data_IF_560235008605
#
_entry.id   IF_560235008605
#
_cell.length_a   1.000
_cell.length_b   1.000
_cell.length_c   1.000
_cell.angle_alpha   90.00
_cell.angle_beta   90.00
_cell.angle_gamma   90.00
#
_symmetry.space_group_name_H-M   'P 1'
#
loop_
_entity.id
_entity.type
_entity.pdbx_description
1 polymer ?
#
# COMPACT_ATOMS: atom_id res chain seq x y z
N UNK A 1 -14.65 2.15 11.59
CA UNK A 1 -14.13 0.81 11.89
C UNK A 1 -13.21 0.17 10.56
N UNK A 2 -12.15 0.45 10.64
CA UNK A 2 -11.21 0.30 9.69
C UNK A 2 -10.93 -1.08 9.77
N UNK A 3 -11.28 -2.17 8.47
CA UNK A 3 -11.06 -3.79 8.80
C UNK A 3 -9.82 -3.76 8.72
N UNK A 4 -8.99 -4.59 9.28
CA UNK A 4 -7.81 -4.89 9.40
C UNK A 4 -7.74 -6.03 8.15
N UNK A 5 -6.87 -5.66 6.49
CA UNK A 5 -6.84 -7.04 5.76
C UNK A 5 -5.86 -7.81 5.74
N UNK A 6 -7.10 -8.89 6.11
CA UNK A 6 -6.08 -10.38 6.75
C UNK A 6 -5.16 -11.02 5.93
N UNK A 7 -3.39 -11.03 6.11
CA UNK A 7 -2.59 -11.35 5.68
C UNK A 7 -2.57 -12.62 5.15
N UNK A 8 -3.42 -13.56 5.87
CA UNK A 8 -3.60 -15.00 5.50
C UNK A 8 -4.49 -15.03 4.16
N UNK A 9 -4.92 -13.77 3.46
CA UNK A 9 -5.51 -13.59 2.18
C UNK A 9 -4.04 -13.74 1.01
N UNK A 10 -2.83 -12.81 1.58
CA UNK A 10 -2.12 -12.53 0.77
C UNK A 10 -1.35 -13.94 0.13
N UNK A 11 -1.46 -14.79 0.53
CA UNK A 11 -0.80 -16.33 0.11
C UNK A 11 -1.77 -17.03 -0.99
N UNK A 12 -3.23 -16.74 -0.56
CA UNK A 12 -4.25 -16.69 -1.62
C UNK A 12 -4.31 -16.30 -2.89
N UNK A 13 -3.66 -15.01 -2.72
CA UNK A 13 -3.67 -14.06 -3.38
C UNK A 13 -2.41 -13.72 -4.31
N UNK A 14 -1.09 -14.31 -3.89
CA UNK A 14 0.04 -14.91 -4.93
C UNK A 14 -0.31 -16.19 -5.75
N UNK A 15 -1.16 -17.30 -5.13
CA UNK A 15 -1.69 -18.21 -5.89
C UNK A 15 -2.45 -17.49 -7.35
N UNK A 16 -3.44 -17.02 -6.82
CA UNK A 16 -4.18 -16.05 -8.25
C UNK A 16 -3.24 -15.42 -8.92
N UNK A 17 -2.31 -15.26 -8.31
CA UNK A 17 -1.26 -14.35 -9.20
C UNK A 17 -0.93 -15.60 -10.34
N UNK A 18 0.24 -16.14 -10.02
CA UNK A 18 0.65 -17.48 -10.58
C UNK A 18 -0.65 -17.91 -11.96
N UNK A 19 -1.71 -17.65 -11.50
CA UNK A 19 -3.31 -17.88 -12.53
C UNK A 19 -3.07 -17.17 -13.57
N UNK A 20 -3.07 -15.47 -13.07
CA UNK A 20 -3.10 -14.42 -14.00
C UNK A 20 -1.88 -14.71 -15.01
N UNK A 21 -0.49 -14.72 -14.60
CA UNK A 21 0.29 -14.65 -15.43
C UNK A 21 0.32 -15.23 -17.32
N UNK A 22 -0.88 -16.40 -16.78
CA UNK A 22 -1.56 -16.96 -18.34
C UNK A 22 -2.12 -16.49 -19.43
N UNK A 23 -2.21 -14.98 -18.75
CA UNK A 23 -3.55 -14.10 -19.42
C UNK A 23 -2.82 -12.81 -20.03
N UNK A 24 -1.59 -12.74 -19.73
CA UNK A 24 -1.00 -11.48 -20.25
C UNK A 24 -1.46 -10.09 -19.51
N UNK A 25 -0.58 -9.35 -19.66
CA UNK A 25 -0.73 -8.08 -19.42
C UNK A 25 -1.87 -7.44 -19.98
N UNK A 26 -2.66 -6.56 -18.87
CA UNK A 26 -3.63 -5.58 -20.12
C UNK A 26 -3.50 -4.37 -20.17
N UNK A 27 -2.95 -4.25 -21.51
CA UNK A 27 -2.28 -2.61 -22.03
C UNK A 27 -3.09 -2.35 -23.10
N UNK A 28 -3.21 -1.03 -23.51
CA UNK A 28 -3.86 -0.02 -24.17
C UNK A 28 -3.01 0.00 -25.42
N UNK A 29 -2.96 -0.66 -26.18
CA UNK A 29 -1.89 -0.46 -28.18
C UNK A 29 -1.69 1.22 -28.01
N UNK A 30 -3.14 2.11 -28.11
CA UNK A 30 -3.09 3.36 -27.92
C UNK A 30 -3.08 4.24 -27.21
N UNK A 31 -2.54 3.85 -26.01
CA UNK A 31 -2.09 4.31 -24.94
C UNK A 31 -0.57 5.29 -25.64
N UNK A 32 -1.03 6.44 -25.33
CA UNK A 32 0.26 7.60 -25.77
C UNK A 32 0.67 8.28 -23.93
N UNK A 33 0.48 8.38 -23.63
CA UNK A 33 1.13 8.41 -22.00
C UNK A 33 2.75 8.45 -22.20
N UNK A 34 3.26 10.06 -21.75
CA UNK A 34 4.46 10.38 -21.84
C UNK A 34 5.13 9.47 -20.42
N UNK A 35 6.45 9.06 -20.39
CA UNK A 35 7.02 7.85 -20.04
C UNK A 35 7.26 8.28 -18.76
N UNK A 36 7.19 9.61 -18.56
CA UNK A 36 7.07 10.09 -16.89
C UNK A 36 6.16 10.20 -16.29
N UNK A 37 5.09 9.97 -16.96
CA UNK A 37 3.51 9.71 -16.49
C UNK A 37 3.06 8.87 -16.19
N UNK A 38 3.58 7.39 -17.73
CA UNK A 38 3.46 6.00 -16.93
C UNK A 38 4.49 5.63 -16.18
N UNK A 39 5.84 6.05 -15.42
CA UNK A 39 6.39 5.44 -14.31
C UNK A 39 5.35 6.22 -13.14
N UNK A 40 4.87 7.19 -13.04
CA UNK A 40 4.21 7.70 -12.02
C UNK A 40 2.58 7.10 -11.59
N UNK A 41 1.78 6.25 -12.77
CA UNK A 41 1.30 6.19 -12.78
C UNK A 41 1.42 4.44 -12.30
N UNK A 42 2.03 3.50 -12.55
CA UNK A 42 2.81 2.59 -12.66
C UNK A 42 3.14 2.09 -10.86
N UNK A 43 3.10 3.01 -10.27
CA UNK A 43 3.06 2.66 -8.50
C UNK A 43 1.68 2.32 -8.05
N UNK A 44 0.54 2.55 -9.01
CA UNK A 44 -0.60 1.63 -8.32
C UNK A 44 -0.82 0.54 -8.75
N UNK A 45 0.33 -0.18 -10.60
CA UNK A 45 -0.48 -0.95 -11.31
C UNK A 45 -0.61 -2.60 -10.64
N UNK A 46 0.14 -2.57 -9.45
CA UNK A 46 -0.63 -3.59 -8.60
C UNK A 46 -1.84 -3.89 -7.98
N UNK A 47 -2.01 -2.91 -7.70
CA UNK A 47 -3.77 -2.97 -7.41
C UNK A 47 -5.02 -2.92 -8.96
N UNK A 48 -4.17 -2.11 -9.93
CA UNK A 48 -4.63 -1.94 -10.94
C UNK A 48 -4.78 -3.72 -11.70
N UNK A 49 -3.70 -4.13 -11.86
CA UNK A 49 -3.79 -5.77 -12.16
C UNK A 49 -4.42 -6.31 -11.23
N UNK A 50 -4.40 -6.12 -10.13
CA UNK A 50 -5.31 -7.27 -8.91
C UNK A 50 -7.37 -6.97 -9.24
N UNK A 51 -7.32 -6.03 -9.61
CA UNK A 51 -8.71 -5.28 -10.95
C UNK A 51 -8.80 -6.17 -12.18
N UNK A 52 -7.83 -6.25 -12.27
CA UNK A 52 -7.49 -7.02 -13.96
C UNK A 52 -7.82 -5.48 -14.76
N UNK A 53 -7.77 -4.61 -14.45
CA UNK A 53 -7.54 -2.70 -14.94
C UNK A 53 -6.52 -2.61 -16.34
N UNK A 54 -6.49 -1.67 -16.68
CA UNK A 54 -5.33 -1.48 -17.47
C UNK A 54 -4.28 -1.05 -16.81
N UNK A 55 -3.13 -1.22 -17.55
CA UNK A 55 -1.78 -0.77 -16.58
C UNK A 55 -1.55 0.43 -16.88
N UNK A 56 -1.64 0.87 -18.60
CA UNK A 56 -0.64 1.88 -19.18
C UNK A 56 -1.87 3.05 -19.14
N UNK A 57 -2.38 3.31 -18.88
CA UNK A 57 -3.49 4.48 -19.02
C UNK A 57 -4.12 4.80 -17.71
N UNK A 58 -4.23 6.21 -18.17
CA UNK A 58 -4.64 6.96 -16.52
C UNK A 58 -5.90 6.80 -16.10
N UNK A 59 -6.91 6.20 -16.75
CA UNK A 59 -7.92 5.68 -16.17
C UNK A 59 -7.49 4.21 -16.12
N UNK A 60 -8.53 3.66 -14.60
CA UNK A 60 -7.58 2.19 -14.60
C UNK A 60 -8.32 1.04 -15.29
N UNK A 61 -9.70 1.74 -15.87
CA UNK A 61 -10.47 0.60 -16.59
C UNK A 61 -11.08 -0.33 -15.60
N UNK A 62 -10.94 -0.34 -14.50
CA UNK A 62 -11.79 -1.08 -13.34
C UNK A 62 -13.47 -0.79 -13.31
N UNK A 63 -14.41 -1.48 -13.64
CA UNK A 63 -15.52 -1.71 -13.73
C UNK A 63 -16.47 -1.06 -12.63
N UNK A 64 -17.39 0.12 -12.97
CA UNK A 64 -18.09 1.25 -11.65
C UNK A 64 -18.31 0.36 -10.64
N UNK A 65 -18.72 -1.39 -11.24
CA UNK A 65 -19.37 -1.81 -9.72
C UNK A 65 -18.47 -1.93 -8.77
N UNK A 66 -16.97 -2.52 -9.34
CA UNK A 66 -16.08 -2.93 -8.70
C UNK A 66 -15.81 -1.97 -7.60
N UNK A 67 -15.10 -0.66 -8.55
CA UNK A 67 -15.08 0.81 -8.38
C UNK A 67 -15.48 1.20 -6.78
N UNK A 68 -17.28 1.31 -6.70
CA UNK A 68 -18.05 1.29 -5.98
C UNK A 68 -17.26 0.60 -4.64
N UNK A 69 -17.70 -0.89 -4.75
CA UNK A 69 -17.37 -2.20 -3.53
C UNK A 69 -15.82 -1.49 -3.40
N UNK A 70 -14.84 -0.89 -3.83
CA UNK A 70 -13.78 -0.54 -3.49
C UNK A 70 -13.66 0.70 -2.92
N UNK A 71 -13.75 1.58 -3.09
CA UNK A 71 -14.07 3.08 -2.49
C UNK A 71 -14.96 2.92 -1.21
N UNK A 72 -16.16 2.25 -1.08
CA UNK A 72 -17.26 2.38 -0.14
C UNK A 72 -17.15 1.56 0.77
N UNK A 73 -16.89 -0.50 0.36
CA UNK A 73 -16.89 -1.07 1.51
C UNK A 73 -15.13 -1.08 2.12
N UNK A 74 -14.43 -0.86 1.49
CA UNK A 74 -13.20 -0.99 2.23
C UNK A 74 -12.32 0.41 2.62
N UNK A 75 -12.80 1.29 1.95
CA UNK A 75 -12.21 2.35 1.96
C UNK A 75 -12.73 3.81 2.91
N UNK A 76 -14.70 3.54 2.70
CA UNK A 76 -15.06 4.13 3.31
C UNK A 76 -15.59 5.47 2.40
N UNK A 77 -15.33 5.87 1.66
CA UNK A 77 -14.95 6.69 0.60
C UNK A 77 -17.07 6.37 -0.79
N UNK A 78 -17.34 7.43 -0.26
CA UNK A 78 -19.13 7.63 -0.96
C UNK A 78 -19.16 9.05 -1.75
N UNK A 79 -18.33 9.90 -1.25
CA UNK A 79 -18.95 11.49 -1.51
C UNK A 79 -17.21 11.98 -1.72
N UNK A 80 -17.32 13.17 -2.17
CA UNK A 80 -15.98 13.62 -2.51
C UNK A 80 -15.45 14.28 -1.01
N UNK A 81 -16.58 14.72 -0.44
CA UNK A 81 -15.98 14.94 1.26
C UNK A 81 -14.87 13.45 2.15
N UNK A 82 -15.39 12.13 2.12
CA UNK A 82 -14.83 11.53 2.22
C UNK A 82 -13.75 10.91 1.36
N UNK A 83 -13.63 11.44 0.07
CA UNK A 83 -12.92 10.72 -1.18
C UNK A 83 -11.38 11.75 -0.46
N UNK A 84 -11.22 13.09 -0.45
CA UNK A 84 -10.31 14.19 -0.03
C UNK A 84 -9.97 13.30 1.36
N UNK A 85 -10.95 13.52 2.62
CA UNK A 85 -10.24 12.81 4.02
C UNK A 85 -9.67 11.95 3.74
N UNK A 86 -9.83 10.58 3.01
CA UNK A 86 -9.18 9.20 2.91
C UNK A 86 -8.02 9.62 2.27
N UNK A 87 -7.86 9.94 1.15
CA UNK A 87 -7.07 10.79 -0.12
C UNK A 87 -5.13 11.29 0.50
N UNK A 88 -6.10 12.00 1.93
CA UNK A 88 -5.33 13.02 2.77
C UNK A 88 -4.62 11.98 3.56
N UNK A 89 -5.31 11.24 4.51
CA UNK A 89 -4.94 9.65 4.97
C UNK A 89 -3.62 9.29 4.52
N UNK A 90 -4.09 8.79 3.37
CA UNK A 90 -2.80 8.12 2.71
C UNK A 90 -1.78 8.84 2.16
N UNK A 91 -1.84 10.23 1.85
CA UNK A 91 -1.01 10.74 1.40
C UNK A 91 0.08 10.81 2.74
N UNK A 92 0.04 10.68 3.71
CA UNK A 92 0.69 10.72 5.17
C UNK A 92 1.46 9.50 5.68
N UNK A 93 1.12 8.68 4.70
CA UNK A 93 1.91 7.01 4.57
C UNK A 93 2.00 6.57 5.73
N UNK A 94 0.66 6.18 6.57
CA UNK A 94 0.32 5.67 8.01
C UNK A 94 0.75 4.35 7.73
N UNK A 95 0.77 3.26 6.45
CA UNK A 95 1.29 2.08 6.93
C UNK A 95 2.58 2.14 7.11
N UNK A 96 3.53 2.92 6.68
CA UNK A 96 4.95 3.09 6.80
C UNK A 96 5.32 3.53 8.67
N UNK A 97 4.23 4.88 8.82
CA UNK A 97 4.41 5.15 10.35
C UNK A 97 3.62 3.73 11.33
N UNK A 98 3.26 3.09 10.63
CA UNK A 98 2.38 1.58 11.87
C UNK A 98 4.03 1.01 11.81
N UNK A 99 4.44 0.68 10.69
CA UNK A 99 5.49 -0.05 10.46
C UNK A 99 7.17 0.36 11.09
N UNK A 100 7.15 1.75 11.22
CA UNK A 100 7.85 2.42 11.92
C UNK A 100 8.51 2.10 13.54
N UNK A 101 6.87 1.83 13.88
CA UNK A 101 6.89 1.69 15.85
C UNK A 101 6.93 0.05 15.88
N UNK A 102 5.85 -0.47 14.79
CA UNK A 102 6.56 -2.33 14.82
C UNK A 102 7.93 -2.81 14.73
N UNK A 103 8.55 -2.11 13.91
CA UNK A 103 9.93 -2.37 13.55
C UNK A 103 10.94 -2.16 14.49
N UNK A 104 10.50 -0.81 15.11
CA UNK A 104 11.31 -0.49 16.58
C UNK A 104 11.28 -1.19 17.58
N UNK A 105 9.91 -1.47 17.97
CA UNK A 105 9.81 -2.70 18.82
C UNK A 105 10.43 -3.82 18.32
N UNK A 106 10.23 -4.43 17.61
CA UNK A 106 11.19 -5.47 17.18
C UNK A 106 12.49 -6.16 16.98
N UNK A 107 13.57 -4.65 16.89
CA UNK A 107 14.50 -4.73 17.15
C UNK A 107 14.74 -4.88 18.84
N UNK A 108 14.00 -4.60 19.33
CA UNK A 108 14.11 -4.17 20.97
C UNK A 108 14.54 -6.17 22.05
N UNK A 109 14.36 -7.43 20.38
CA UNK A 109 14.30 -8.78 21.27
C UNK A 109 13.44 -9.58 21.32
N UNK A 110 12.52 -9.00 20.82
CA UNK A 110 11.03 -10.26 20.60
C UNK A 110 10.41 -10.41 21.81
N UNK A 111 9.40 -10.69 21.31
CA UNK A 111 8.27 -11.59 22.20
C UNK A 111 7.77 -10.26 23.68
N UNK A 112 7.79 -10.86 24.72
CA UNK A 112 7.09 -9.43 25.63
C UNK A 112 7.92 -8.42 26.10
N UNK A 113 9.23 -8.49 25.40
CA UNK A 113 10.01 -7.25 25.32
C UNK A 113 9.94 -5.99 24.51
N UNK A 114 9.25 -6.52 22.97
CA UNK A 114 8.83 -5.62 21.46
C UNK A 114 7.69 -5.05 22.53
N UNK A 115 6.45 -6.06 23.15
CA UNK A 115 5.54 -5.75 23.28
C UNK A 115 5.28 -4.33 24.31
N UNK A 116 5.92 -4.87 25.76
CA UNK A 116 5.93 -3.69 26.33
C UNK A 116 6.82 -2.26 25.90
N UNK A 117 7.47 -2.54 25.19
CA UNK A 117 8.21 -1.24 24.75
C UNK A 117 7.11 -0.79 23.88
N UNK A 118 6.06 -1.26 22.86
CA UNK A 118 5.09 -0.88 22.44
C UNK A 118 3.99 -0.08 23.51
N UNK A 119 3.34 -0.65 24.46
CA UNK A 119 2.57 -0.22 25.84
C UNK A 119 3.25 0.87 26.50
N UNK A 120 4.67 1.06 26.94
CA UNK A 120 4.94 2.04 27.79
C UNK A 120 5.56 2.73 26.49
N UNK A 121 5.56 2.96 25.00
CA UNK A 121 5.18 4.41 24.88
C UNK A 121 5.12 5.60 24.65
N UNK A 122 5.70 6.91 25.13
CA UNK A 122 4.96 8.09 25.42
C UNK A 122 3.99 8.14 24.32
N UNK A 123 4.23 8.13 22.67
CA UNK A 123 3.61 9.21 21.85
C UNK A 123 2.18 7.88 21.57
N UNK A 124 2.41 7.01 22.17
CA UNK A 124 1.48 5.61 21.50
C UNK A 124 0.11 5.81 22.88
N UNK A 125 0.74 6.73 24.20
CA UNK A 125 -0.21 6.44 25.36
C UNK A 125 -1.84 6.90 24.95
N UNK A 126 -1.90 8.27 24.23
CA UNK A 126 -3.35 8.36 23.94
C UNK A 126 -3.72 7.70 22.71
N UNK A 127 -3.39 6.74 22.15
CA UNK A 127 -3.52 6.36 20.85
C UNK A 127 -4.00 4.93 20.51
N UNK A 128 -4.86 4.34 21.66
CA UNK A 128 -5.09 3.07 22.13
C UNK A 128 -5.40 2.26 20.81
N UNK A 129 -6.19 2.42 20.08
CA UNK A 129 -6.76 1.95 18.70
C UNK A 129 -4.84 1.61 17.85
N UNK A 130 -4.81 3.09 17.52
CA UNK A 130 -3.20 3.07 16.76
C UNK A 130 -1.85 1.59 17.54
N UNK A 131 -2.27 1.78 18.96
CA UNK A 131 -0.75 1.25 19.61
C UNK A 131 -1.19 -0.46 19.23
N UNK A 132 -2.90 -0.62 19.60
CA UNK A 132 -3.47 -1.65 19.36
C UNK A 132 -2.82 -2.45 17.34
N UNK A 133 -3.13 -1.46 16.44
CA UNK A 133 -2.43 -1.76 15.18
C UNK A 133 -0.65 -2.60 15.10
N UNK A 134 -0.35 -1.53 15.71
CA UNK A 134 1.52 -1.53 15.86
C UNK A 134 1.29 -2.49 16.23
N UNK A 135 0.69 -3.48 17.69
CA UNK A 135 1.05 -4.54 17.85
C UNK A 135 0.68 -5.58 17.37
N UNK A 136 -1.05 -5.57 16.40
CA UNK A 136 -0.42 -6.79 15.92
C UNK A 136 -0.04 -6.96 14.50
N UNK A 137 0.48 -5.45 14.21
CA UNK A 137 1.92 -5.58 12.98
C UNK A 137 3.46 -6.00 13.27
N UNK A 138 3.28 -6.00 14.53
CA UNK A 138 4.23 -6.61 15.11
C UNK A 138 4.21 -8.03 15.45
N UNK A 139 3.43 -8.51 15.77
CA UNK A 139 3.07 -9.74 15.87
C UNK A 139 3.37 -10.17 14.42
N UNK A 140 2.64 -10.17 13.65
CA UNK A 140 3.10 -10.12 12.15
C UNK A 140 3.99 -10.27 11.40
N UNK A 141 4.99 -9.00 12.40
CA UNK A 141 6.20 -8.90 11.47
C UNK A 141 7.05 -9.86 12.22
N UNK A 142 7.51 -10.50 13.52
CA UNK A 142 7.84 -11.78 14.64
C UNK A 142 7.20 -13.14 13.59
N UNK A 143 6.15 -13.06 13.35
CA UNK A 143 5.40 -14.33 12.76
C UNK A 143 6.51 -14.73 11.42
N UNK A 144 6.54 -13.70 10.05
CA UNK A 144 6.81 -13.85 8.84
C UNK A 144 7.95 -13.72 8.50
N UNK A 145 8.97 -12.56 9.65
CA UNK A 145 10.20 -12.23 9.26
C UNK A 145 11.27 -13.70 9.07
N UNK A 146 11.07 -14.90 9.66
CA UNK A 146 11.88 -15.78 9.70
C UNK A 146 11.74 -16.68 7.54
N UNK A 147 10.27 -16.28 7.15
CA UNK A 147 10.06 -16.77 5.98
C UNK A 147 10.85 -15.98 4.65
N UNK A 148 10.22 -14.44 5.18
CA UNK A 148 10.62 -13.01 4.02
C UNK A 148 12.45 -13.93 4.49
N UNK A 149 12.74 -14.01 5.10
CA UNK A 149 14.34 -14.30 5.41
C UNK A 149 14.82 -15.34 4.49
N UNK A 150 14.10 -16.52 4.94
CA UNK A 150 14.49 -17.50 3.93
C UNK A 150 14.54 -17.53 2.56
N UNK A 151 12.90 -17.05 2.12
CA UNK A 151 12.91 -16.93 0.81
C UNK A 151 14.01 -15.56 0.08
N UNK A 152 15.16 -15.01 0.20
CA UNK A 152 15.92 -14.26 0.11
C UNK A 152 15.20 -12.48 -0.21
N UNK A 153 14.24 -12.54 0.24
CA UNK A 153 13.69 -11.42 0.15
C UNK A 153 14.48 -9.99 0.74
N UNK A 154 14.90 -10.32 1.81
CA UNK A 154 15.83 -9.84 2.85
C UNK A 154 16.54 -10.64 3.72
N UNK A 155 18.21 -10.22 3.93
CA UNK A 155 18.89 -11.00 4.08
C UNK A 155 19.07 -10.64 5.80
N UNK A 156 18.52 -9.46 6.10
CA UNK A 156 18.83 -8.46 7.87
C UNK A 156 17.47 -8.15 8.26
N UNK A 157 17.32 -8.09 9.36
CA UNK A 157 16.73 -6.63 9.60
C UNK A 157 16.60 -5.40 9.44
N UNK A 158 17.84 -4.93 9.10
CA UNK A 158 18.41 -3.63 8.91
C UNK A 158 17.70 -3.35 7.32
N UNK A 159 17.97 -4.36 6.77
CA UNK A 159 17.26 -4.60 5.25
C UNK A 159 15.95 -4.36 5.17
N UNK A 160 15.52 -4.86 6.19
CA UNK A 160 13.80 -4.89 5.69
C UNK A 160 13.56 -3.50 6.80
N UNK A 161 13.77 -2.90 7.93
CA UNK A 161 13.99 -1.80 7.86
C UNK A 161 13.99 -0.44 6.94
N UNK A 162 14.90 -0.80 6.06
CA UNK A 162 15.54 -0.32 5.34
C UNK A 162 14.42 -0.02 3.75
N UNK A 163 13.90 -1.46 3.89
CA UNK A 163 12.88 -1.65 2.79
C UNK A 163 11.64 -1.19 3.48
N UNK A 164 10.85 -1.06 4.96
CA UNK A 164 9.90 -0.49 4.57
C UNK A 164 8.75 -0.92 4.12
N UNK A 165 7.27 -0.51 4.36
CA UNK A 165 6.43 -0.81 3.48
C UNK A 165 5.70 0.44 2.43
N UNK A 166 6.78 1.55 2.35
CA UNK A 166 6.02 3.19 1.79
C UNK A 166 5.49 2.70 0.70
N UNK A 167 5.95 1.83 -0.57
CA UNK A 167 5.34 1.06 -1.71
C UNK A 167 3.76 0.81 -0.99
N UNK A 168 3.36 0.48 -0.39
CA UNK A 168 2.30 0.16 0.27
C UNK A 168 1.59 0.90 -0.09
N UNK A 169 1.64 1.97 0.49
CA UNK A 169 0.71 3.31 0.86
C UNK A 169 1.05 4.09 -0.15
N UNK A 170 1.91 4.34 -1.08
CA UNK A 170 1.97 4.58 -2.05
C UNK A 170 0.93 4.73 -3.67
N UNK A 171 1.44 3.19 -3.47
CA UNK A 171 0.12 2.51 -4.32
C UNK A 171 -1.24 2.27 -3.90
N UNK A 172 -1.59 1.93 -2.55
CA UNK A 172 -3.25 2.88 -2.67
C UNK A 172 -3.07 4.13 -2.89
N UNK A 173 -2.31 5.04 -2.24
CA UNK A 173 -2.95 6.80 -3.00
C UNK A 173 -3.21 6.82 -4.39
N UNK A 174 -1.97 6.46 -5.33
CA UNK A 174 -2.20 6.16 -6.68
C UNK A 174 -3.22 5.67 -6.96
N UNK A 175 -3.89 4.43 -6.69
CA UNK A 175 -4.68 3.82 -7.37
C UNK A 175 -6.22 4.26 -6.78
N UNK A 176 -5.99 4.57 -5.07
CA UNK A 176 -7.42 4.84 -4.94
C UNK A 176 -7.89 6.42 -5.29
N UNK A 177 -6.78 7.43 -5.75
CA UNK A 177 -7.34 8.61 -6.40
C UNK A 177 -7.83 8.71 -8.03
N UNK A 178 -7.08 7.79 -8.47
CA UNK A 178 -7.98 7.46 -9.74
C UNK A 178 -8.81 6.61 -9.88
N UNK A 179 -9.40 6.15 -8.89
CA UNK A 179 -10.90 5.50 -8.81
C UNK A 179 -11.73 6.50 -8.20
N UNK A 180 -11.34 7.38 -7.85
CA UNK A 180 -11.83 8.46 -6.88
C UNK A 180 -12.38 9.45 -8.21
N UNK A 181 -11.18 9.75 -9.41
CA UNK A 181 -11.41 10.64 -10.19
C UNK A 181 -12.37 9.93 -11.32
N UNK A 182 -12.11 8.23 -11.67
CA UNK A 182 -13.37 7.65 -12.45
C UNK A 182 -15.02 7.69 -11.79
N UNK A 183 -14.66 8.27 -11.01
CA UNK A 183 -16.59 8.17 -10.12
C UNK A 183 -16.69 9.59 -9.59
N UNK A 184 -15.90 10.56 -10.34
CA UNK A 184 -16.38 11.97 -9.97
C UNK A 184 -16.18 12.77 -8.60
N UNK A 185 -15.33 12.12 -8.01
CA UNK A 185 -16.06 12.02 -6.76
C UNK A 185 -14.45 13.46 -6.59
N UNK A 186 -13.80 13.23 -7.18
CA UNK A 186 -12.63 14.45 -7.15
C UNK A 186 -12.26 14.77 -8.56
N UNK A 187 -11.43 15.90 -9.09
CA UNK A 187 -11.31 16.51 -10.27
C UNK A 187 -9.91 16.03 -10.89
N UNK A 188 -9.23 15.93 -11.81
CA UNK A 188 -7.98 15.50 -12.51
C UNK A 188 -6.92 16.42 -12.03
N UNK A 189 -6.72 17.47 -11.55
CA UNK A 189 -6.07 18.32 -11.08
C UNK A 189 -5.61 17.89 -9.52
N UNK A 190 -6.33 17.13 -8.68
CA UNK A 190 -6.48 16.65 -7.45
C UNK A 190 -5.59 15.04 -7.57
N UNK A 191 -6.36 14.44 -8.20
CA UNK A 191 -5.80 13.24 -8.81
C UNK A 191 -4.69 12.88 -9.04
N UNK A 192 -4.32 13.97 -9.87
CA UNK A 192 -2.56 14.20 -10.55
C UNK A 192 -1.80 14.83 -9.28
N UNK A 193 -1.97 15.73 -7.99
CA UNK A 193 -1.73 15.99 -6.70
C UNK A 193 -1.52 14.68 -6.13
N UNK A 194 -2.25 13.70 -6.00
CA UNK A 194 -1.79 12.62 -5.37
C UNK A 194 -1.00 11.50 -6.09
N UNK A 195 -1.04 11.23 -7.15
CA UNK A 195 -0.40 10.47 -7.85
C UNK A 195 1.49 11.36 -7.78
N UNK A 196 1.57 12.78 -7.67
CA UNK A 196 2.84 13.23 -7.69
C UNK A 196 3.27 12.91 -6.30
N UNK A 197 2.30 13.00 -5.34
CA UNK A 197 2.64 12.99 -4.08
C UNK A 197 3.37 11.76 -3.50
N UNK A 198 2.70 10.76 -4.17
CA UNK A 198 3.09 9.10 -4.00
C UNK A 198 4.51 8.73 -4.82
N UNK A 199 4.66 9.22 -5.66
CA UNK A 199 5.74 9.42 -6.35
C UNK A 199 6.95 10.00 -5.75
N UNK A 200 6.85 11.09 -5.42
CA UNK A 200 7.28 12.07 -4.13
C UNK A 200 7.61 10.91 -3.01
N UNK A 201 7.22 10.58 -2.44
CA UNK A 201 7.11 9.92 -1.25
C UNK A 201 8.44 8.66 -1.55
N UNK A 202 8.49 8.34 -3.05
CA UNK A 202 9.08 7.04 -2.95
C UNK A 202 10.66 7.31 -3.84
N UNK A 203 10.19 8.54 -4.94
CA UNK A 203 11.35 8.09 -5.66
C UNK A 203 12.86 8.43 -5.13
N UNK A 204 13.51 8.74 -3.59
CA UNK A 204 14.79 8.52 -3.49
C UNK A 204 14.38 7.56 -2.00
N UNK A 205 13.61 6.07 -1.63
CA UNK A 205 13.64 5.58 -1.34
C UNK A 205 13.86 4.05 -2.01
N UNK A 206 13.17 4.05 -3.40
CA UNK A 206 13.52 3.16 -4.09
C UNK A 206 14.18 3.58 -5.42
N UNK A 207 14.97 3.03 -5.66
CA UNK A 207 16.20 2.82 -6.82
C UNK A 207 15.87 2.05 -8.24
N UNK A 208 15.20 1.03 -7.61
CA UNK A 208 14.67 -0.08 -8.78
C UNK A 208 13.36 -0.65 -8.26
N UNK A 209 12.42 -1.39 -9.27
CA UNK A 209 11.29 -1.63 -8.96
C UNK A 209 10.97 -3.18 -8.45
N UNK A 210 12.21 -3.90 -8.22
CA UNK A 210 12.56 -4.80 -7.21
C UNK A 210 12.31 -4.59 -6.11
N UNK A 211 12.85 -4.02 -5.39
CA UNK A 211 12.70 -3.01 -3.72
C UNK A 211 11.14 -2.71 -3.52
N UNK A 212 11.06 -2.16 -4.67
CA UNK A 212 9.16 -1.06 -4.71
C UNK A 212 8.27 -2.73 -4.63
N UNK A 213 8.47 -3.34 -5.06
CA UNK A 213 7.97 -4.59 -5.13
C UNK A 213 8.11 -5.48 -3.96
N UNK A 214 8.97 -5.58 -3.11
CA UNK A 214 8.78 -6.26 -1.87
C UNK A 214 8.69 -5.43 -0.78
N UNK A 215 8.37 -3.90 -1.00
CA UNK A 215 8.04 -3.13 -0.43
C UNK A 215 6.65 -3.31 -0.20
N UNK A 216 5.54 -3.76 -1.11
CA UNK A 216 4.83 -3.46 -1.24
C UNK A 216 4.02 -4.32 -0.78
#
# INVERSE_FOLDING_TARGET
KHSTMDMTSLWGRLAKLQSFFQDGLNVDENSHLPEADLRKISLGNLYVYQQQGVLNTFETGVTPSVRKVILGEYFGITDRDSAIETLNWLSQAPSQTMFHYAYTAFLQGGGNISRKWLNENEELKEHTDFRNDCLEKLETMEEKYPDIEQAGIVVSKEEMGKLGVLAWDAGRLNFISRLCLEQEYIVKEECMQCINAAYEMTKEVYTNWKDYAYSY
#
